data_IF_130074551326
#
_entry.id   IF_130074551326
#
_cell.length_a   1.000
_cell.length_b   1.000
_cell.length_c   1.000
_cell.angle_alpha   90.00
_cell.angle_beta   90.00
_cell.angle_gamma   90.00
#
_symmetry.space_group_name_H-M   'P 1'
#
loop_
_entity.id
_entity.type
_entity.pdbx_description
1 polymer ?
#
# COMPACT_ATOMS: atom_id res chain seq x y z
N UNK A 1 6.76 1.13 -3.55
CA UNK A 1 6.87 2.20 -1.65
C UNK A 1 8.67 1.63 -2.10
N UNK A 2 9.27 2.36 -1.53
CA UNK A 2 11.03 1.90 -1.75
C UNK A 2 11.46 3.01 -0.48
N UNK A 3 11.66 1.79 0.74
CA UNK A 3 12.67 2.64 2.06
C UNK A 3 13.94 2.49 2.72
N UNK A 4 14.82 3.30 2.15
CA UNK A 4 16.34 2.94 2.72
C UNK A 4 16.49 1.72 3.84
N UNK A 5 17.18 0.57 4.10
CA UNK A 5 17.09 -0.08 4.79
C UNK A 5 17.55 0.55 6.22
N UNK A 6 18.30 1.82 6.15
CA UNK A 6 18.85 2.33 7.41
C UNK A 6 17.60 3.15 8.22
N UNK A 7 16.86 3.44 7.44
CA UNK A 7 15.30 4.15 7.55
C UNK A 7 14.24 3.02 7.43
N UNK A 8 14.03 2.08 7.87
CA UNK A 8 13.19 0.89 8.24
C UNK A 8 12.74 0.81 9.35
N UNK A 9 13.39 1.52 10.46
CA UNK A 9 12.98 2.19 11.68
C UNK A 9 11.92 2.97 11.92
N UNK A 10 11.53 2.71 13.86
CA UNK A 10 10.76 3.95 13.93
C UNK A 10 9.56 4.18 13.54
N UNK A 11 8.92 2.70 13.14
CA UNK A 11 7.36 3.22 12.40
C UNK A 11 7.49 3.75 10.92
N UNK A 12 8.50 4.54 10.11
CA UNK A 12 8.94 4.95 9.14
C UNK A 12 8.10 4.68 7.71
N UNK A 13 8.26 3.04 7.74
CA UNK A 13 7.87 2.27 6.66
C UNK A 13 6.20 2.25 7.09
N UNK A 14 5.39 2.19 8.11
CA UNK A 14 4.23 2.51 8.05
C UNK A 14 3.69 3.91 8.17
N UNK A 15 4.41 5.00 8.34
CA UNK A 15 3.93 6.14 8.05
C UNK A 15 4.00 6.67 6.38
N UNK A 16 5.29 5.76 6.12
CA UNK A 16 4.97 6.80 4.43
C UNK A 16 3.86 5.68 3.63
N UNK A 17 3.75 5.09 4.27
CA UNK A 17 2.46 3.71 3.21
C UNK A 17 1.22 4.66 3.77
N UNK A 18 0.87 4.83 5.07
CA UNK A 18 -0.18 5.29 5.54
C UNK A 18 -0.85 6.99 5.01
N UNK A 19 0.28 7.59 4.94
CA UNK A 19 0.20 9.49 4.60
C UNK A 19 -0.18 9.42 3.62
N UNK A 20 -0.34 7.99 2.54
CA UNK A 20 -0.74 8.54 0.89
C UNK A 20 -2.18 8.20 1.20
N UNK A 21 -2.93 7.26 2.34
CA UNK A 21 -4.43 7.27 2.55
C UNK A 21 -4.92 8.11 3.34
N UNK A 22 -4.07 9.05 4.07
CA UNK A 22 -4.37 9.94 4.23
C UNK A 22 -4.80 11.11 3.69
N UNK A 23 -4.01 11.80 2.41
CA UNK A 23 -4.12 12.42 1.31
C UNK A 23 -5.18 12.14 0.82
N UNK A 24 -5.20 10.88 0.01
CA UNK A 24 -6.49 9.99 -0.62
C UNK A 24 -8.00 10.86 0.19
N UNK A 25 -7.92 10.66 1.73
CA UNK A 25 -8.92 11.14 2.30
C UNK A 25 -8.95 12.55 2.71
N UNK A 26 -8.11 13.23 1.81
CA UNK A 26 -8.34 14.59 2.39
C UNK A 26 -8.60 15.19 1.02
N UNK A 27 -8.30 14.10 -0.32
CA UNK A 27 -8.35 14.88 -1.87
C UNK A 27 -9.24 13.75 -2.22
N UNK A 28 -10.25 13.42 -1.99
CA UNK A 28 -11.13 12.15 -2.36
C UNK A 28 -11.31 12.42 -3.86
N UNK A 29 -12.00 13.59 -4.43
CA UNK A 29 -12.44 13.83 -5.58
C UNK A 29 -11.14 13.69 -6.79
N UNK A 30 -9.94 13.88 -6.15
CA UNK A 30 -8.78 13.69 -7.51
C UNK A 30 -8.31 12.25 -7.55
N UNK A 31 -9.44 11.28 -7.23
CA UNK A 31 -8.99 9.40 -6.84
C UNK A 31 -10.42 9.19 -7.41
N UNK A 32 -10.21 7.89 -8.57
CA UNK A 32 -11.25 7.11 -8.84
C UNK A 32 -11.64 6.14 -7.45
N UNK A 33 -13.13 5.39 -7.93
CA UNK A 33 -13.60 4.78 -6.88
C UNK A 33 -12.90 3.69 -6.41
N UNK A 34 -11.97 3.13 -7.06
CA UNK A 34 -11.33 1.89 -6.66
C UNK A 34 -9.91 2.27 -6.87
N UNK A 35 -9.30 1.73 -5.76
CA UNK A 35 -7.59 1.85 -5.97
C UNK A 35 -7.26 0.25 -6.05
N UNK A 36 -5.68 0.19 -6.76
CA UNK A 36 -4.94 -1.34 -6.70
C UNK A 36 -3.93 -1.07 -6.15
N UNK A 37 -3.05 -2.14 -5.99
CA UNK A 37 -1.97 -2.51 -5.20
C UNK A 37 -1.08 -3.77 -6.27
N UNK A 38 -0.02 -3.53 -6.97
CA UNK A 38 0.35 -4.26 -7.57
C UNK A 38 1.49 -5.04 -6.53
N UNK A 39 1.77 -6.16 -6.02
CA UNK A 39 2.86 -6.61 -5.18
C UNK A 39 3.78 -7.91 -5.70
N UNK A 40 4.97 -6.86 -5.93
CA UNK A 40 6.11 -7.98 -6.66
C UNK A 40 5.71 -9.32 -5.69
N UNK A 41 5.72 -9.91 -7.02
CA UNK A 41 5.56 -11.76 -6.94
C UNK A 41 6.61 -12.14 -6.22
N UNK A 42 7.28 -13.32 -6.35
CA UNK A 42 7.96 -14.76 -5.70
C UNK A 42 9.12 -14.49 -6.82
N UNK A 43 10.43 -14.78 -6.70
CA UNK A 43 11.26 -14.66 -7.11
C UNK A 43 12.25 -15.27 -5.97
N UNK A 44 12.83 -16.46 -6.44
CA UNK A 44 14.51 -16.89 -5.57
C UNK A 44 15.39 -16.00 -5.31
N UNK A 45 16.13 -16.51 -4.63
CA UNK A 45 17.47 -16.24 -4.22
C UNK A 45 18.39 -15.66 -5.58
N UNK A 46 18.39 -16.03 -6.40
CA UNK A 46 18.76 -16.17 -7.79
C UNK A 46 18.02 -14.94 -9.02
N UNK A 47 16.97 -14.49 -8.20
CA UNK A 47 16.25 -13.68 -9.38
C UNK A 47 15.33 -14.41 -9.68
N UNK A 48 15.27 -15.93 -9.98
CA UNK A 48 13.97 -16.61 -10.67
C UNK A 48 12.68 -16.49 -10.32
N UNK A 49 11.78 -16.22 -11.36
CA UNK A 49 10.34 -16.34 -11.36
C UNK A 49 9.67 -17.50 -11.35
N UNK A 50 9.47 -18.80 -10.57
CA UNK A 50 8.61 -19.75 -11.39
C UNK A 50 7.55 -19.35 -12.40
N UNK A 51 6.77 -18.81 -11.75
CA UNK A 51 5.68 -17.97 -12.83
C UNK A 51 5.96 -17.46 -14.34
N UNK A 52 7.29 -16.59 -14.00
CA UNK A 52 7.58 -16.34 -15.70
C UNK A 52 8.41 -17.33 -16.48
N UNK A 53 9.07 -18.32 -15.59
CA UNK A 53 9.57 -19.57 -16.77
C UNK A 53 8.51 -20.12 -17.10
N UNK A 54 7.49 -20.86 -16.15
CA UNK A 54 6.11 -21.36 -16.95
C UNK A 54 5.48 -21.02 -17.86
N UNK A 55 4.89 -19.11 -17.88
CA UNK A 55 3.92 -18.41 -18.33
C UNK A 55 4.67 -17.61 -19.59
N UNK A 56 5.63 -16.41 -18.86
CA UNK A 56 5.77 -15.05 -20.11
C UNK A 56 6.87 -15.34 -20.59
N UNK A 57 7.94 -16.05 -20.27
CA UNK A 57 9.10 -16.58 -21.41
C UNK A 57 8.93 -17.14 -22.16
N UNK A 58 7.42 -17.85 -22.47
CA UNK A 58 7.01 -18.84 -23.44
C UNK A 58 6.52 -17.48 -24.64
N UNK A 59 6.24 -16.19 -24.35
CA UNK A 59 5.29 -15.29 -25.04
C UNK A 59 6.38 -14.09 -25.51
N UNK A 60 7.01 -13.76 -24.48
CA UNK A 60 8.42 -13.04 -24.70
C UNK A 60 9.60 -13.89 -24.76
N UNK A 61 10.59 -13.62 -25.85
CA UNK A 61 11.84 -13.77 -25.66
C UNK A 61 13.09 -13.29 -24.92
N UNK A 62 12.93 -12.53 -23.57
CA UNK A 62 13.56 -11.47 -22.92
C UNK A 62 13.58 -12.54 -21.92
N UNK A 63 14.92 -11.89 -20.82
CA UNK A 63 14.80 -12.32 -19.72
C UNK A 63 13.97 -11.77 -18.43
N UNK A 64 13.73 -12.61 -17.26
CA UNK A 64 12.88 -11.81 -16.11
C UNK A 64 13.56 -10.53 -16.02
N UNK A 65 15.00 -10.55 -15.30
CA UNK A 65 15.38 -9.16 -15.03
C UNK A 65 14.81 -8.16 -16.07
N UNK A 66 15.22 -8.24 -17.70
CA UNK A 66 15.09 -7.40 -18.57
C UNK A 66 13.19 -7.29 -18.72
N UNK A 67 12.38 -8.04 -18.27
CA UNK A 67 10.90 -7.71 -18.22
C UNK A 67 10.29 -6.66 -16.80
N UNK A 68 11.46 -7.30 -15.67
CA UNK A 68 10.74 -6.72 -14.49
C UNK A 68 11.57 -5.55 -14.81
N UNK A 69 12.55 -4.64 -15.44
CA UNK A 69 13.36 -3.55 -15.65
C UNK A 69 11.90 -2.92 -16.51
N UNK A 70 11.57 -3.26 -17.40
CA UNK A 70 10.40 -3.08 -18.60
C UNK A 70 9.32 -2.48 -17.71
N UNK A 71 8.94 -3.46 -16.77
CA UNK A 71 7.45 -3.29 -16.12
C UNK A 71 8.04 -1.65 -15.35
N UNK A 72 9.12 -1.66 -14.48
CA UNK A 72 9.66 -0.98 -13.44
C UNK A 72 9.31 0.68 -13.95
N UNK A 73 10.23 0.56 -15.59
CA UNK A 73 9.92 1.72 -16.45
C UNK A 73 8.32 2.39 -17.31
N UNK A 74 7.98 1.32 -16.85
CA UNK A 74 6.37 2.19 -17.28
C UNK A 74 5.71 1.49 -18.48
N UNK A 75 6.55 0.48 -19.17
CA UNK A 75 6.37 0.24 -20.53
C UNK A 75 5.35 -1.46 -20.93
N UNK A 76 4.46 -1.58 -20.16
CA UNK A 76 3.28 -2.07 -19.68
C UNK A 76 2.53 -2.35 -20.82
N UNK A 77 2.35 -1.08 -21.43
CA UNK A 77 1.14 -1.82 -22.87
C UNK A 77 1.21 -2.55 -24.12
N UNK A 78 2.92 -2.47 -24.43
CA UNK A 78 3.17 -3.10 -25.21
C UNK A 78 3.40 -4.79 -24.83
N UNK A 79 3.20 -5.19 -23.57
CA UNK A 79 3.61 -6.45 -22.99
C UNK A 79 1.99 -7.39 -22.90
N UNK A 80 1.20 -6.08 -22.30
CA UNK A 80 -0.58 -6.67 -22.73
C UNK A 80 -0.66 -7.27 -23.85
N UNK A 81 -0.39 -6.38 -25.21
CA UNK A 81 -0.56 -7.22 -26.58
C UNK A 81 -0.26 -8.54 -26.92
N UNK A 82 0.89 -9.01 -26.18
CA UNK A 82 1.65 -9.96 -26.46
C UNK A 82 1.18 -11.00 -25.46
N UNK A 83 0.71 -11.01 -24.59
CA UNK A 83 -0.03 -11.57 -23.27
C UNK A 83 -1.33 -12.80 -24.17
N UNK A 84 -1.26 -13.69 -23.98
CA UNK A 84 -2.03 -14.35 -24.89
C UNK A 84 -3.72 -14.37 -24.34
N UNK A 85 -4.10 -13.85 -25.32
CA UNK A 85 -5.66 -13.95 -25.39
C UNK A 85 -6.65 -14.72 -25.00
N UNK A 86 -6.63 -15.88 -25.22
CA UNK A 86 -7.34 -17.07 -24.48
C UNK A 86 -6.92 -17.44 -22.76
N UNK A 87 -7.81 -17.88 -22.21
CA UNK A 87 -7.53 -18.25 -21.03
C UNK A 87 -6.27 -19.68 -20.57
N UNK A 88 -5.47 -19.45 -19.84
CA UNK A 88 -4.46 -20.47 -19.60
C UNK A 88 -4.93 -21.11 -18.32
N UNK A 89 -4.64 -22.60 -18.86
CA UNK A 89 -5.67 -23.48 -17.21
C UNK A 89 -4.44 -23.84 -16.36
N UNK A 90 -4.96 -23.39 -15.12
CA UNK A 90 -3.51 -23.40 -13.89
C UNK A 90 -3.35 -24.53 -13.93
N UNK A 91 -3.74 -25.66 -14.30
CA UNK A 91 -3.94 -27.27 -13.92
C UNK A 91 -2.65 -27.47 -15.08
N UNK A 92 -2.49 -27.19 -15.87
CA UNK A 92 -1.46 -27.73 -16.90
C UNK A 92 0.00 -26.73 -16.45
N UNK A 93 0.05 -26.27 -16.01
CA UNK A 93 1.69 -25.44 -15.23
C UNK A 93 2.06 -25.98 -14.41
N UNK A 94 3.51 -26.14 -14.21
CA UNK A 94 4.41 -27.14 -13.06
C UNK A 94 3.99 -26.41 -11.87
N UNK A 95 4.33 -27.23 -11.03
CA UNK A 95 3.68 -27.30 -9.34
C UNK A 95 4.25 -26.18 -8.87
N UNK A 96 5.67 -25.61 -9.26
CA UNK A 96 6.28 -24.48 -9.08
C UNK A 96 5.74 -23.27 -9.14
N UNK A 97 5.40 -23.09 -10.54
CA UNK A 97 4.86 -21.73 -10.96
C UNK A 97 3.51 -21.75 -10.15
N UNK A 98 2.46 -22.87 -10.43
CA UNK A 98 0.91 -23.07 -9.80
C UNK A 98 1.46 -22.32 -7.88
N UNK A 99 2.59 -22.95 -7.74
CA UNK A 99 2.69 -22.20 -6.08
C UNK A 99 2.91 -20.76 -6.16
N UNK A 100 3.44 -20.46 -6.90
CA UNK A 100 4.06 -18.97 -7.08
C UNK A 100 3.01 -17.58 -7.35
N UNK A 101 2.11 -18.27 -7.69
CA UNK A 101 0.57 -17.71 -7.75
C UNK A 101 0.11 -16.86 -6.98
N UNK A 102 -0.21 -15.56 -7.20
CA UNK A 102 -0.83 -14.76 -5.65
C UNK A 102 0.38 -14.49 -4.62
N UNK A 103 1.58 -14.98 -4.86
CA UNK A 103 2.32 -15.34 -3.93
C UNK A 103 3.11 -13.75 -4.07
N UNK A 104 3.50 -13.19 -2.71
CA UNK A 104 4.55 -12.24 -2.95
C UNK A 104 5.43 -12.58 -2.70
N UNK A 105 6.36 -11.57 -2.88
CA UNK A 105 8.05 -11.35 -2.35
C UNK A 105 7.82 -11.66 -0.59
N UNK A 106 8.86 -12.73 -0.01
CA UNK A 106 9.41 -11.98 1.45
C UNK A 106 9.78 -11.10 1.81
N UNK A 107 10.38 -9.89 0.72
CA UNK A 107 10.71 -8.62 1.10
C UNK A 107 9.35 -7.74 0.70
N UNK A 108 8.29 -7.96 0.25
CA UNK A 108 7.05 -7.60 0.16
C UNK A 108 6.11 -8.07 0.93
N UNK A 109 6.34 -8.88 1.37
CA UNK A 109 5.19 -9.28 2.62
C UNK A 109 4.54 -8.42 3.98
N UNK A 110 5.48 -7.71 4.35
CA UNK A 110 5.37 -6.30 5.50
C UNK A 110 4.27 -5.52 4.37
N UNK A 111 4.71 -4.64 3.35
CA UNK A 111 3.55 -3.91 2.40
C UNK A 111 2.39 -4.52 2.25
N UNK A 112 2.62 -6.08 2.17
CA UNK A 112 1.08 -6.85 1.72
C UNK A 112 0.58 -6.22 2.94
N UNK A 113 0.60 -7.24 3.90
CA UNK A 113 0.11 -7.19 5.57
C UNK A 113 -0.68 -5.88 6.01
N UNK A 114 0.43 -4.10 5.74
CA UNK A 114 -0.17 -3.23 5.96
C UNK A 114 -1.40 -3.01 4.78
N UNK A 115 -0.87 -3.46 3.47
CA UNK A 115 -2.56 -3.06 2.79
C UNK A 115 -3.21 -3.73 3.20
N UNK A 116 -3.26 -5.30 3.13
CA UNK A 116 -4.75 -5.13 4.08
C UNK A 116 -5.26 -4.86 5.60
N UNK A 117 -4.47 -4.42 6.19
CA UNK A 117 -4.66 -3.68 7.83
C UNK A 117 -5.40 -2.56 6.79
N UNK A 118 -5.20 -1.80 5.77
CA UNK A 118 -5.84 -0.59 5.45
C UNK A 118 -6.87 -0.97 5.00
N UNK A 119 -7.83 -2.60 4.66
CA UNK A 119 -8.74 -2.38 3.84
C UNK A 119 -8.74 -3.17 2.17
N UNK A 120 -7.38 -3.06 2.12
CA UNK A 120 -7.39 -3.76 0.86
C UNK A 120 -7.63 -4.84 0.50
N UNK A 121 -7.81 -5.93 -0.61
CA UNK A 121 -8.19 -7.39 -0.40
C UNK A 121 -7.69 -7.58 -1.62
N UNK A 122 -7.34 -9.03 -1.69
CA UNK A 122 -7.30 -10.15 -2.99
C UNK A 122 -8.28 -10.54 -3.50
N UNK A 123 -8.20 -9.86 -4.58
CA UNK A 123 -9.57 -10.42 -5.37
C UNK A 123 -9.49 -11.12 -6.66
N UNK A 124 -8.41 -12.28 -7.14
CA UNK A 124 -8.12 -12.92 -7.66
C UNK A 124 -7.04 -12.54 -9.02
N UNK A 125 -6.58 -11.08 -9.12
CA UNK A 125 -5.71 -10.91 -10.03
C UNK A 125 -4.49 -11.04 -9.83
N UNK A 126 -3.79 -11.00 -10.64
CA UNK A 126 -1.82 -11.25 -10.14
C UNK A 126 -1.36 -10.67 -11.60
N UNK A 127 0.10 -9.92 -11.04
CA UNK A 127 0.87 -10.00 -12.47
C UNK A 127 1.61 -10.46 -13.39
N UNK A 128 1.16 -9.75 -14.42
CA UNK A 128 1.28 -10.48 -15.59
C UNK A 128 3.07 -11.09 -15.62
N UNK A 129 4.06 -10.62 -14.90
CA UNK A 129 5.10 -11.09 -14.89
C UNK A 129 5.56 -12.38 -14.21
N UNK A 130 5.42 -11.60 -12.98
CA UNK A 130 6.08 -12.64 -11.61
C UNK A 130 4.77 -13.51 -10.71
N UNK A 131 3.47 -13.37 -11.46
CA UNK A 131 2.28 -13.99 -10.65
C UNK A 131 1.83 -13.21 -9.49
N UNK A 132 2.70 -11.99 -8.89
CA UNK A 132 2.21 -11.61 -7.89
C UNK A 132 0.89 -11.10 -7.46
N UNK A 133 0.40 -11.02 -6.22
CA UNK A 133 -1.05 -10.43 -5.92
C UNK A 133 -1.13 -9.20 -6.23
N UNK A 134 -2.12 -8.76 -6.50
CA UNK A 134 -3.00 -7.38 -7.23
C UNK A 134 -3.97 -7.56 -5.91
N UNK A 135 -3.67 -6.26 -5.06
CA UNK A 135 -4.77 -5.99 -3.38
C UNK A 135 -5.88 -4.80 -4.06
N UNK A 136 -6.77 -4.45 -4.17
CA UNK A 136 -7.53 -3.98 -4.82
C UNK A 136 -8.60 -3.52 -3.01
N UNK A 137 -9.24 -2.32 -3.15
CA UNK A 137 -9.92 -1.63 -2.27
C UNK A 137 -10.73 -0.45 -2.99
N UNK A 138 -12.33 -0.72 -2.56
CA UNK A 138 -13.07 0.59 -3.10
C UNK A 138 -12.32 1.58 -2.62
N UNK A 139 -12.12 3.24 -2.07
CA UNK A 139 -11.40 3.91 -1.44
C UNK A 139 -12.37 4.25 -0.14
N UNK A 140 -14.06 4.20 -0.02
CA UNK A 140 -15.16 4.52 1.05
C UNK A 140 -14.84 3.08 1.69
N UNK A 141 -14.11 1.99 1.85
CA UNK A 141 -13.79 0.76 2.71
C UNK A 141 -12.65 1.01 3.29
N UNK A 142 -11.74 1.98 2.72
CA UNK A 142 -10.35 1.80 3.17
C UNK A 142 -10.90 2.69 5.03
N UNK A 143 -9.61 2.18 5.84
CA UNK A 143 -9.19 2.60 6.87
C UNK A 143 -9.10 4.14 7.32
N UNK A 144 -8.55 4.88 6.61
CA UNK A 144 -8.01 5.87 6.64
C UNK A 144 -8.62 6.97 5.98
N UNK A 145 -9.97 6.18 5.56
CA UNK A 145 -11.33 7.41 4.86
C UNK A 145 -12.52 7.63 5.99
N UNK A 146 -12.57 5.59 6.49
CA UNK A 146 -13.55 5.66 8.15
C UNK A 146 -13.03 6.48 9.21
N UNK A 147 -11.47 6.14 9.42
CA UNK A 147 -11.36 6.48 11.17
C UNK A 147 -10.76 8.14 10.36
N UNK A 148 -10.11 8.75 9.97
CA UNK A 148 -9.67 10.19 10.21
C UNK A 148 -10.56 10.98 10.66
N UNK A 149 -9.99 11.95 11.10
CA UNK A 149 -10.58 12.76 11.85
C UNK A 149 -10.07 13.98 11.60
N UNK A 150 -11.05 15.69 11.15
CA UNK A 150 -10.17 16.73 11.21
C UNK A 150 -10.90 17.56 12.53
N UNK A 151 -9.27 17.79 13.22
CA UNK A 151 -9.16 18.49 14.31
C UNK A 151 -8.39 19.93 14.17
N UNK A 152 -8.89 20.55 15.36
CA UNK A 152 -8.04 21.48 15.38
C UNK A 152 -6.70 21.90 16.17
N UNK A 153 -6.17 22.51 15.34
CA UNK A 153 -4.87 22.96 16.03
C UNK A 153 -4.76 23.70 17.21
N UNK A 154 -4.20 23.04 18.47
CA UNK A 154 -3.98 24.24 19.52
C UNK A 154 -2.40 24.05 19.96
N UNK A 155 -1.28 25.73 19.37
CA UNK A 155 -0.39 25.48 19.66
C UNK A 155 0.06 25.40 21.27
N UNK A 156 1.12 24.72 21.70
CA UNK A 156 1.13 24.69 23.30
C UNK A 156 2.96 24.83 23.19
N UNK A 157 2.98 25.38 24.39
CA UNK A 157 4.70 24.68 25.34
C UNK A 157 4.84 23.12 25.11
N UNK A 158 5.86 22.63 25.14
CA UNK A 158 6.31 20.84 25.07
C UNK A 158 5.91 20.52 26.37
N UNK A 159 6.19 21.34 27.63
CA UNK A 159 5.41 20.60 28.98
C UNK A 159 4.28 20.73 28.98
N UNK A 160 2.97 21.16 28.30
CA UNK A 160 1.92 21.50 28.14
C UNK A 160 1.38 20.63 27.29
N UNK A 161 2.01 19.71 26.61
CA UNK A 161 1.47 18.44 25.73
C UNK A 161 1.49 17.17 26.08
N UNK A 162 0.68 16.83 26.75
CA UNK A 162 -0.02 15.64 26.95
C UNK A 162 0.83 14.17 25.99
N UNK A 163 1.96 13.43 26.30
CA UNK A 163 2.22 12.50 25.25
C UNK A 163 1.78 11.00 25.62
N UNK A 164 1.52 10.53 24.34
CA UNK A 164 0.93 8.89 24.86
C UNK A 164 2.32 7.83 24.08
N UNK A 165 1.86 6.77 24.20
CA UNK A 165 2.44 5.66 23.37
C UNK A 165 1.99 5.66 22.22
N UNK A 166 0.54 6.11 21.70
CA UNK A 166 0.20 6.21 20.72
C UNK A 166 0.46 6.82 19.73
N UNK A 167 0.87 6.76 18.35
CA UNK A 167 1.07 7.57 17.66
C UNK A 167 0.03 7.96 16.68
N UNK A 168 -0.12 9.17 16.09
CA UNK A 168 -0.43 9.53 15.16
C UNK A 168 0.09 10.32 13.70
N UNK A 169 -0.99 9.77 12.51
CA UNK A 169 -0.52 10.69 11.25
C UNK A 169 -0.95 12.16 11.21
N UNK A 170 -0.67 13.18 10.94
CA UNK A 170 -1.43 14.04 11.03
C UNK A 170 -0.77 14.93 9.54
N UNK A 171 -1.98 15.22 9.34
CA UNK A 171 -1.50 16.21 7.78
C UNK A 171 -2.52 17.95 7.92
N UNK A 172 -1.81 18.71 7.01
CA UNK A 172 -2.49 19.64 7.02
C UNK A 172 -3.55 20.25 5.89
N UNK A 173 -4.01 19.16 4.98
CA UNK A 173 -4.94 18.65 3.96
C UNK A 173 -4.85 19.97 3.18
N UNK A 174 -3.22 20.37 3.08
CA UNK A 174 -3.14 21.58 1.75
C UNK A 174 -2.72 20.47 0.81
N UNK A 175 -3.52 20.51 -0.60
CA UNK A 175 -2.84 20.19 -2.05
C UNK A 175 -1.86 20.47 -2.32
N UNK A 176 -1.24 21.83 -2.64
CA UNK A 176 0.08 22.07 -3.29
C UNK A 176 1.05 22.07 -2.07
N UNK A 177 0.74 22.12 -1.11
CA UNK A 177 1.96 22.20 0.30
C UNK A 177 1.90 21.08 1.39
N UNK A 178 1.30 20.08 0.83
CA UNK A 178 1.29 18.89 1.65
C UNK A 178 2.41 18.40 2.32
N UNK A 179 1.98 18.49 4.05
CA UNK A 179 2.81 18.23 5.14
C UNK A 179 1.80 17.09 5.72
N UNK A 180 2.35 16.20 6.44
CA UNK A 180 2.67 15.09 7.33
C UNK A 180 4.11 14.79 7.98
N UNK A 181 3.25 14.62 9.22
CA UNK A 181 4.29 14.37 10.64
C UNK A 181 3.79 13.36 11.16
N UNK A 182 4.98 12.78 12.40
CA UNK A 182 4.64 11.69 13.26
C UNK A 182 4.04 12.58 14.62
N UNK A 183 3.06 12.44 15.47
CA UNK A 183 3.10 12.39 16.46
C UNK A 183 2.79 11.63 17.70
N UNK A 184 2.45 11.89 18.61
CA UNK A 184 2.30 11.37 20.18
C UNK A 184 1.51 12.00 21.29
N UNK A 185 1.19 12.91 20.18
CA UNK A 185 0.05 13.88 21.14
C UNK A 185 -1.49 13.35 20.95
N UNK A 186 -2.39 13.05 21.34
CA UNK A 186 -3.55 12.61 21.11
C UNK A 186 -4.74 13.33 21.42
N UNK A 187 -5.28 13.65 19.87
CA UNK A 187 -6.30 14.60 19.55
C UNK A 187 -7.22 14.35 21.04
N UNK A 188 -8.09 15.50 21.64
CA UNK A 188 -9.45 15.67 22.64
C UNK A 188 -9.91 16.31 22.50
N UNK A 189 -11.01 16.39 22.48
CA UNK A 189 -12.51 17.35 22.08
C UNK A 189 -12.02 17.62 20.81
N UNK A 190 -11.99 17.22 19.26
CA UNK A 190 -11.53 17.87 18.50
C UNK A 190 -10.27 19.04 18.19
N UNK A 191 -9.39 18.94 19.43
CA UNK A 191 -8.48 19.32 19.50
C UNK A 191 -7.20 18.48 19.39
N UNK A 192 -5.63 18.97 18.67
CA UNK A 192 -4.68 18.99 18.93
C UNK A 192 -3.55 19.56 19.19
N UNK A 193 -3.02 19.13 20.33
CA UNK A 193 -2.29 20.19 20.90
C UNK A 193 -0.74 20.05 20.00
N UNK A 194 -0.34 20.74 19.41
CA UNK A 194 1.34 20.81 18.43
C UNK A 194 2.37 21.60 19.26
N UNK A 195 3.28 21.56 19.76
CA UNK A 195 4.15 22.39 19.64
C UNK A 195 4.68 23.14 18.52
N UNK A 196 5.23 24.33 18.82
CA UNK A 196 5.53 25.40 17.85
C UNK A 196 6.35 24.80 16.71
N UNK A 197 7.00 23.65 16.90
CA UNK A 197 8.10 23.21 15.85
C UNK A 197 7.69 22.45 14.79
N UNK A 198 6.31 21.62 15.25
CA UNK A 198 5.53 20.44 15.02
C UNK A 198 4.66 21.21 13.96
N UNK A 199 4.30 22.49 14.44
CA UNK A 199 2.82 23.64 13.91
C UNK A 199 3.76 23.90 12.50
N UNK A 200 5.27 24.14 12.75
CA UNK A 200 6.12 24.97 11.76
C UNK A 200 6.18 24.00 10.57
N UNK A 201 6.28 22.54 10.89
CA UNK A 201 6.97 21.85 10.15
C UNK A 201 5.64 21.13 9.31
N UNK A 202 4.42 21.16 9.76
CA UNK A 202 3.17 21.46 9.14
C UNK A 202 2.49 22.33 8.58
N UNK A 203 3.21 23.23 8.51
CA UNK A 203 2.72 24.83 7.93
C UNK A 203 1.29 25.01 8.36
N UNK A 204 1.14 25.13 9.39
CA UNK A 204 0.11 25.76 10.31
C UNK A 204 -0.03 26.34 11.54
N UNK A 205 -0.88 27.19 11.68
CA UNK A 205 -1.18 27.99 12.82
C UNK A 205 -2.07 27.54 13.68
N UNK A 206 -2.22 28.31 15.13
CA UNK A 206 -3.71 28.19 15.77
C UNK A 206 -4.59 28.47 15.54
N UNK A 207 -5.68 26.85 15.22
CA UNK A 207 -7.07 27.28 14.99
C UNK A 207 -7.05 26.89 13.25
N UNK A 208 -5.96 26.23 13.15
CA UNK A 208 -5.50 25.48 11.85
C UNK A 208 -6.86 24.39 11.94
N UNK A 209 -6.92 23.82 10.75
CA UNK A 209 -7.55 22.20 10.81
C UNK A 209 -6.32 21.26 10.13
N UNK A 210 -6.25 19.96 10.69
CA UNK A 210 -5.72 19.32 10.47
C UNK A 210 -6.35 17.64 10.05
N UNK A 211 -5.85 16.83 9.95
CA UNK A 211 -6.57 15.73 10.02
C UNK A 211 -5.69 14.53 10.54
N UNK A 212 -6.10 13.59 11.35
CA UNK A 212 -5.48 13.29 11.88
C UNK A 212 -5.85 11.66 11.66
N UNK A 213 -4.89 10.71 11.99
CA UNK A 213 -5.30 9.05 11.69
C UNK A 213 -4.09 8.39 12.64
N UNK A 214 -4.56 8.19 13.70
CA UNK A 214 -3.79 6.69 14.37
C UNK A 214 -2.81 5.32 13.61
N UNK A 215 -1.98 5.27 13.87
CA UNK A 215 -1.03 4.85 13.19
C UNK A 215 -1.13 3.00 13.14
N UNK A 216 -2.11 2.73 14.58
CA UNK A 216 -2.20 1.54 14.92
C UNK A 216 -3.67 1.14 14.52
N UNK A 217 -3.73 0.11 14.30
CA UNK A 217 -4.83 -0.40 13.64
C UNK A 217 -5.33 -0.79 14.88
N UNK A 218 -6.89 0.05 15.61
CA UNK A 218 -7.07 -0.98 16.88
C UNK A 218 -7.50 -2.27 16.08
N UNK A 219 -7.16 -4.00 17.08
CA UNK A 219 -6.77 -5.15 16.32
C UNK A 219 -8.80 -5.60 16.59
N UNK A 220 -8.90 -5.28 15.37
CA UNK A 220 -10.08 -6.20 14.47
C UNK A 220 -9.59 -7.53 14.08
N UNK A 221 -10.18 -8.74 14.65
CA UNK A 221 -10.28 -9.93 14.72
C UNK A 221 -9.17 -10.45 13.10
N UNK A 222 -8.26 -10.57 13.47
CA UNK A 222 -7.36 -10.74 11.71
C UNK A 222 -8.40 -11.84 11.02
N UNK A 223 -8.37 -11.31 10.11
CA UNK A 223 -9.02 -12.55 8.42
C UNK A 223 -7.95 -13.28 8.76
N UNK A 224 -7.98 -14.26 8.82
CA UNK A 224 -6.87 -15.54 7.96
C UNK A 224 -6.61 -15.17 6.82
N UNK A 225 -5.56 -14.87 7.00
CA UNK A 225 -4.53 -15.06 5.18
C UNK A 225 -5.33 -16.61 4.78
N UNK A 226 -6.21 -16.83 4.34
CA UNK A 226 -6.48 -17.97 3.65
C UNK A 226 -6.22 -17.92 2.24
N UNK A 227 -5.31 -18.81 1.86
CA UNK A 227 -4.45 -19.03 0.55
C UNK A 227 -5.73 -18.96 -0.34
N UNK A 228 -6.26 -17.94 -0.87
CA UNK A 228 -7.77 -17.91 -1.71
C UNK A 228 -7.42 -18.50 -3.32
N UNK A 229 -6.30 -19.15 -3.68
CA UNK A 229 -6.27 -19.80 -4.57
C UNK A 229 -7.91 -21.04 -4.30
N UNK A 230 -8.35 -21.23 -3.87
CA UNK A 230 -9.32 -22.42 -3.56
C UNK A 230 -10.49 -21.74 -3.78
N UNK A 231 -10.78 -20.41 -3.63
CA UNK A 231 -11.67 -19.42 -3.72
C UNK A 231 -12.57 -19.02 -4.68
N UNK A 232 -11.18 -18.72 -5.85
CA UNK A 232 -11.95 -18.35 -7.17
C UNK A 232 -11.85 -19.20 -8.63
N UNK A 233 -12.27 -19.63 -9.23
CA UNK A 233 -12.77 -20.18 -10.29
C UNK A 233 -11.89 -19.83 -11.46
N UNK A 234 -11.60 -18.46 -11.44
CA UNK A 234 -10.37 -17.87 -12.35
C UNK A 234 -9.69 -16.67 -11.81
N UNK A 235 -8.46 -16.97 -12.21
CA UNK A 235 -7.35 -15.68 -11.92
C UNK A 235 -7.70 -14.55 -13.22
N UNK A 236 -7.19 -13.38 -12.72
CA UNK A 236 -7.14 -12.79 -13.80
C UNK A 236 -6.40 -12.28 -13.86
N UNK A 237 -5.29 -11.92 -15.05
CA UNK A 237 -3.46 -10.74 -14.73
C UNK A 237 -4.72 -9.48 -15.72
N UNK A 238 -3.31 -8.71 -14.12
CA UNK A 238 -3.83 -7.06 -14.29
C UNK A 238 -2.86 -6.54 -15.23
N UNK A 239 -3.51 -6.00 -16.20
CA UNK A 239 -2.54 -5.27 -17.21
C UNK A 239 -2.68 -3.76 -16.50
N UNK A 240 -1.62 -2.67 -16.10
CA UNK A 240 -2.27 -1.96 -15.59
C UNK A 240 -1.47 -0.45 -16.70
#
# INVERSE_FOLDING_TARGET
LFLDPDYRLNKNGKFLSKVRFLFLSAFRQYFEETIVAEMRGYSDANGQSPFWNAVGHKFFNIEFTKADYLSGVGQKAFIAELMPRHPLYVDMLPDDAKAAIGIVHPNTRPAYNLLLEEGLRYKGYIDIFDGGATLQADIENLRAIKESQSVTVQIEQPQNIAVGDESYIVANDDYENYRAILVYSQPHQNILQLTKEQAKQLNVENGSLVRVLSVHVKQVSSPEVVNKLKATEYLRMAVN
#
